data_IF_349667100995
#
_entry.id   IF_349667100995
#
_cell.length_a   1.000
_cell.length_b   1.000
_cell.length_c   1.000
_cell.angle_alpha   90.00
_cell.angle_beta   90.00
_cell.angle_gamma   90.00
#
_symmetry.space_group_name_H-M   'P 1'
#
loop_
_entity.id
_entity.type
_entity.pdbx_description
1 polymer ?
#
# COMPACT_ATOMS: atom_id res chain seq x y z
N UNK A 1 53.68 -30.69 79.23
CA UNK A 1 52.97 -30.21 78.54
C UNK A 1 53.43 -28.49 77.58
N UNK A 2 53.29 -29.30 76.20
CA UNK A 2 53.98 -28.16 74.75
C UNK A 2 53.14 -26.92 74.72
N UNK A 3 54.07 -25.66 74.76
CA UNK A 3 53.70 -24.73 74.15
C UNK A 3 55.07 -24.28 73.33
N UNK A 4 55.10 -23.77 71.71
CA UNK A 4 55.14 -22.80 71.58
C UNK A 4 54.37 -21.97 70.36
N UNK A 5 54.69 -20.74 69.55
CA UNK A 5 55.97 -19.94 70.15
C UNK A 5 55.06 -18.72 69.39
N UNK A 6 55.70 -17.80 69.88
CA UNK A 6 56.06 -16.12 69.46
C UNK A 6 55.52 -16.00 67.79
N UNK A 7 55.46 -14.69 67.21
CA UNK A 7 55.30 -13.23 67.29
C UNK A 7 55.24 -12.61 66.35
N UNK A 8 55.19 -10.90 66.69
CA UNK A 8 55.10 -9.70 65.75
C UNK A 8 54.17 -9.37 64.72
N UNK A 9 53.31 -8.48 64.95
CA UNK A 9 53.05 -7.35 64.19
C UNK A 9 53.71 -6.99 63.10
N UNK A 10 53.21 -6.19 61.82
CA UNK A 10 52.70 -6.05 60.72
C UNK A 10 54.06 -5.48 59.26
N UNK A 11 53.47 -5.66 58.17
CA UNK A 11 53.68 -4.89 57.17
C UNK A 11 53.48 -5.57 55.68
N UNK A 12 52.88 -4.57 55.21
CA UNK A 12 52.52 -4.31 53.57
C UNK A 12 52.88 -5.48 52.42
N UNK A 13 52.15 -5.27 51.21
CA UNK A 13 52.50 -5.77 50.01
C UNK A 13 51.75 -6.60 49.12
N UNK A 14 50.36 -7.13 49.15
CA UNK A 14 50.09 -7.98 48.22
C UNK A 14 50.58 -7.54 46.40
N UNK A 15 50.87 -8.14 45.81
CA UNK A 15 51.12 -8.16 44.11
C UNK A 15 50.26 -7.90 43.38
N UNK A 16 50.90 -6.69 42.67
CA UNK A 16 50.07 -6.03 42.17
C UNK A 16 50.38 -7.09 40.53
N UNK A 17 50.00 -7.92 39.82
CA UNK A 17 50.54 -8.28 38.65
C UNK A 17 49.89 -7.34 37.72
N UNK A 18 51.12 -6.74 36.39
CA UNK A 18 50.31 -5.73 35.81
C UNK A 18 49.97 -6.62 34.35
N UNK A 19 48.89 -6.29 33.99
CA UNK A 19 47.98 -7.06 32.57
C UNK A 19 48.03 -5.75 31.91
N UNK A 20 48.61 -5.40 30.67
CA UNK A 20 48.54 -4.45 30.14
C UNK A 20 47.15 -3.17 29.81
N UNK A 21 47.12 -2.17 30.08
CA UNK A 21 46.09 -1.35 29.85
C UNK A 21 45.57 -1.39 28.29
N UNK A 22 44.00 -1.10 27.85
CA UNK A 22 43.13 -0.93 27.28
C UNK A 22 42.31 0.30 28.16
N UNK A 23 41.79 1.54 28.36
CA UNK A 23 41.27 2.06 28.63
C UNK A 23 39.83 2.22 27.71
N UNK A 24 38.99 1.51 28.55
CA UNK A 24 37.26 1.60 28.18
C UNK A 24 37.37 2.77 28.88
N UNK A 25 36.99 4.29 28.33
CA UNK A 25 36.69 5.25 28.56
C UNK A 25 34.95 5.14 29.23
N UNK A 26 34.77 5.15 30.20
CA UNK A 26 33.59 5.58 31.16
C UNK A 26 33.41 6.81 30.46
N UNK A 27 32.39 6.58 29.95
CA UNK A 27 31.02 7.96 29.59
C UNK A 27 30.48 8.42 30.86
N UNK A 28 30.84 9.58 31.48
CA UNK A 28 29.92 10.14 32.58
C UNK A 28 29.22 10.89 31.61
N UNK A 29 27.76 10.62 31.96
CA UNK A 29 26.79 11.81 31.62
C UNK A 29 27.26 13.33 32.37
N UNK A 30 26.86 14.13 31.17
CA UNK A 30 27.22 15.67 31.32
C UNK A 30 25.54 15.42 30.92
N UNK A 31 24.98 16.24 31.68
CA UNK A 31 23.28 16.94 31.22
C UNK A 31 23.77 17.95 30.73
N UNK A 32 23.05 18.09 29.24
CA UNK A 32 22.72 19.06 28.55
C UNK A 32 21.61 18.55 27.44
N UNK A 33 20.27 18.70 28.17
CA UNK A 33 19.02 18.76 27.19
C UNK A 33 19.23 20.16 26.85
N UNK A 34 19.43 20.29 25.66
CA UNK A 34 19.23 21.26 24.81
C UNK A 34 18.35 20.60 23.46
N UNK A 35 16.97 21.41 23.11
CA UNK A 35 16.14 20.81 21.97
C UNK A 35 15.17 20.23 22.17
N UNK A 36 13.62 20.28 22.34
CA UNK A 36 12.93 18.88 22.80
C UNK A 36 12.18 19.43 21.03
N UNK A 37 12.56 17.98 20.31
CA UNK A 37 12.56 17.90 18.63
C UNK A 37 11.33 18.12 18.54
N UNK A 38 10.61 19.00 18.75
CA UNK A 38 9.58 19.52 18.03
C UNK A 38 9.06 20.39 16.52
N UNK A 39 8.58 19.09 15.49
CA UNK A 39 8.84 19.43 14.30
C UNK A 39 8.36 21.04 13.83
N UNK A 40 8.94 22.49 13.44
CA UNK A 40 8.44 23.67 13.78
C UNK A 40 7.55 23.81 12.52
N UNK A 41 6.25 23.72 12.57
CA UNK A 41 5.64 24.01 11.13
C UNK A 41 5.63 25.44 11.01
N UNK A 42 6.65 25.74 9.63
CA UNK A 42 6.57 27.54 9.23
C UNK A 42 4.79 27.78 8.77
N UNK A 43 4.14 26.80 8.06
CA UNK A 43 2.85 27.24 7.69
C UNK A 43 1.68 26.09 7.21
N UNK A 44 0.84 26.15 8.01
CA UNK A 44 -0.59 25.11 7.74
C UNK A 44 -1.10 25.89 6.61
N UNK A 45 -1.50 25.02 5.53
CA UNK A 45 -2.40 25.02 4.26
C UNK A 45 -3.54 24.72 4.79
N UNK A 46 -4.79 25.08 4.08
CA UNK A 46 -6.24 24.68 4.16
C UNK A 46 -6.59 24.01 2.77
N UNK A 47 -7.01 22.94 2.94
CA UNK A 47 -7.29 22.12 1.46
C UNK A 47 -8.50 21.80 1.56
N UNK A 48 -9.08 22.08 0.42
CA UNK A 48 -10.83 21.57 0.22
C UNK A 48 -11.13 21.04 -1.38
N UNK A 49 -11.98 20.48 -1.71
CA UNK A 49 -12.10 20.15 -2.79
C UNK A 49 -13.67 21.07 -3.41
N UNK A 50 -13.57 21.44 -4.79
CA UNK A 50 -14.71 22.30 -5.23
C UNK A 50 -14.95 22.01 -6.88
N UNK A 51 -15.60 22.14 -7.20
CA UNK A 51 -16.13 22.42 -8.77
C UNK A 51 -14.69 23.17 -9.56
N UNK A 52 -14.27 22.69 -10.77
CA UNK A 52 -13.39 23.79 -11.29
C UNK A 52 -13.75 24.79 -12.00
N UNK A 53 -13.48 26.18 -11.25
CA UNK A 53 -13.63 27.27 -12.24
C UNK A 53 -12.64 27.13 -13.61
N UNK A 54 -12.71 28.07 -14.55
CA UNK A 54 -11.85 28.28 -15.66
C UNK A 54 -11.05 29.38 -14.94
N UNK A 55 -10.49 29.58 -14.04
CA UNK A 55 -9.21 29.93 -13.18
C UNK A 55 -8.42 28.44 -12.84
N UNK A 56 -8.47 27.36 -12.63
CA UNK A 56 -8.16 26.55 -12.34
C UNK A 56 -7.32 25.84 -13.34
N UNK A 57 -6.11 25.59 -13.06
CA UNK A 57 -4.82 25.08 -13.78
C UNK A 57 -5.32 23.82 -15.08
N UNK A 58 -5.86 23.12 -14.45
CA UNK A 58 -6.09 21.80 -15.19
C UNK A 58 -7.65 22.12 -15.37
N UNK A 59 -8.48 23.23 -15.44
CA UNK A 59 -10.04 23.52 -15.81
C UNK A 59 -10.36 22.30 -17.50
N UNK A 60 -11.34 22.03 -17.84
CA UNK A 60 -11.52 21.14 -18.60
C UNK A 60 -10.89 20.00 -18.79
N UNK A 61 -10.02 19.47 -17.89
CA UNK A 61 -9.29 18.54 -17.91
C UNK A 61 -9.38 17.53 -16.95
N UNK A 62 -9.50 16.34 -16.97
CA UNK A 62 -9.62 15.03 -15.80
C UNK A 62 -10.96 15.61 -15.24
N UNK A 63 -11.23 15.12 -13.90
CA UNK A 63 -11.91 15.24 -13.35
C UNK A 63 -13.00 16.62 -12.76
N UNK A 64 -14.14 16.63 -12.81
CA UNK A 64 -14.86 17.77 -12.86
C UNK A 64 -14.41 19.43 -11.69
N UNK A 65 -14.29 18.18 -10.36
CA UNK A 65 -13.69 19.02 -9.09
C UNK A 65 -12.15 18.97 -9.52
N UNK A 66 -11.93 20.13 -8.49
CA UNK A 66 -10.19 19.91 -8.02
C UNK A 66 -9.95 20.94 -6.98
N UNK A 67 -9.01 21.08 -5.88
CA UNK A 67 -8.53 20.75 -4.87
C UNK A 67 -8.40 22.64 -4.80
N UNK A 68 -9.02 23.28 -3.61
CA UNK A 68 -8.74 24.58 -3.16
C UNK A 68 -7.63 24.39 -2.55
N UNK A 69 -6.46 25.48 -2.37
CA UNK A 69 -5.65 25.77 -1.48
C UNK A 69 -5.97 27.07 -0.60
N UNK A 70 -5.93 27.39 0.42
CA UNK A 70 -6.58 28.66 0.99
C UNK A 70 -7.38 29.43 0.43
N UNK A 71 -8.54 28.59 -0.31
CA UNK A 71 -9.22 29.30 -0.87
C UNK A 71 -9.32 29.24 -2.58
N UNK A 72 -8.33 29.22 -3.27
CA UNK A 72 -7.42 29.36 -3.96
C UNK A 72 -7.51 27.95 -4.77
N UNK A 73 -8.58 27.75 -6.33
CA UNK A 73 -8.38 26.62 -7.09
C UNK A 73 -7.17 26.53 -7.51
N UNK A 74 -6.73 25.29 -7.36
CA UNK A 74 -5.21 24.77 -8.00
C UNK A 74 -4.19 25.69 -7.49
N UNK A 75 -3.80 26.37 -6.46
CA UNK A 75 -3.21 27.58 -6.17
C UNK A 75 -1.46 26.44 -6.34
N UNK A 76 -0.25 27.69 -7.04
CA UNK A 76 0.33 27.25 -6.95
C UNK A 76 0.69 27.49 -5.81
N UNK A 77 2.38 26.99 -5.47
CA UNK A 77 2.23 26.86 -3.67
C UNK A 77 4.18 27.27 -3.95
N UNK A 78 4.93 27.77 -3.40
CA UNK A 78 5.98 28.20 -2.94
C UNK A 78 6.38 27.98 -1.24
N UNK A 79 7.05 26.32 -1.70
CA UNK A 79 7.89 26.63 -0.42
C UNK A 79 9.38 26.65 0.40
N UNK A 80 9.82 26.48 1.06
CA UNK A 80 11.26 27.25 1.41
C UNK A 80 11.90 25.53 1.74
N UNK A 81 13.22 25.55 1.24
CA UNK A 81 13.78 24.33 1.67
C UNK A 81 14.37 24.62 2.91
N UNK A 82 14.32 23.17 3.57
CA UNK A 82 14.87 23.72 5.03
C UNK A 82 13.81 23.62 5.71
N UNK A 83 12.32 23.87 5.95
CA UNK A 83 11.58 24.12 6.41
C UNK A 83 10.10 23.15 6.57
N UNK A 84 9.14 22.79 7.33
CA UNK A 84 8.25 21.98 7.43
C UNK A 84 6.94 21.97 7.07
N UNK A 85 6.04 22.27 6.72
CA UNK A 85 5.06 22.30 6.48
C UNK A 85 3.74 21.16 6.47
N UNK A 86 2.60 21.78 6.86
CA UNK A 86 1.46 21.23 6.97
C UNK A 86 0.04 21.49 6.02
N UNK A 87 -0.79 20.43 5.84
CA UNK A 87 -2.04 20.71 5.21
C UNK A 87 -2.97 20.10 5.22
N UNK A 88 -3.96 20.91 6.57
CA UNK A 88 -5.16 20.51 7.03
C UNK A 88 -6.46 20.43 6.00
N UNK A 89 -6.65 18.72 5.13
CA UNK A 89 -6.85 18.66 4.29
C UNK A 89 -8.95 18.44 4.79
N UNK A 90 -9.82 18.63 4.67
CA UNK A 90 -11.11 19.14 4.83
C UNK A 90 -11.60 18.58 3.24
N UNK A 91 -11.80 17.22 2.60
CA UNK A 91 -12.60 17.38 1.24
C UNK A 91 -13.52 16.00 1.65
N UNK A 92 -13.69 15.20 0.45
CA UNK A 92 -14.84 14.39 0.93
C UNK A 92 -13.74 12.57 0.64
N UNK A 93 -14.53 11.49 0.85
CA UNK A 93 -13.92 10.63 0.91
C UNK A 93 -13.42 9.71 -0.44
N UNK A 94 -14.51 10.67 -1.29
CA UNK A 94 -13.44 10.03 -2.73
C UNK A 94 -12.64 11.28 -3.55
N UNK A 95 -12.02 12.21 -2.30
CA UNK A 95 -11.13 13.28 -2.82
C UNK A 95 -9.98 13.71 -2.06
N UNK A 96 -9.16 12.32 -1.39
CA UNK A 96 -8.31 12.60 -0.59
C UNK A 96 -7.04 13.08 -1.47
N UNK A 97 -5.96 13.77 -1.01
CA UNK A 97 -4.84 14.39 -0.94
C UNK A 97 -3.64 13.93 -0.50
N UNK A 98 -2.75 14.07 -1.79
CA UNK A 98 -1.39 13.31 -1.54
C UNK A 98 -0.54 14.01 -2.10
N UNK A 99 0.91 13.97 -1.80
CA UNK A 99 2.02 14.72 -2.50
C UNK A 99 2.54 13.85 -3.73
N UNK A 100 2.46 14.01 -5.01
CA UNK A 100 3.23 13.20 -6.07
C UNK A 100 4.37 14.42 -6.68
N UNK A 101 4.99 13.51 -7.31
CA UNK A 101 5.71 14.05 -8.98
C UNK A 101 5.55 14.42 -9.90
N UNK A 102 4.29 13.65 -9.94
CA UNK A 102 3.58 14.25 -11.47
C UNK A 102 1.96 14.63 -11.20
N UNK A 103 2.05 15.56 -12.01
CA UNK A 103 0.31 16.23 -11.89
C UNK A 103 -0.62 15.55 -12.49
N UNK A 104 -0.58 14.38 -13.17
CA UNK A 104 -1.97 13.84 -13.03
C UNK A 104 -2.67 13.21 -11.66
N UNK A 105 -1.94 12.84 -10.81
CA UNK A 105 -2.71 12.10 -9.64
C UNK A 105 -2.68 10.83 -9.99
N UNK A 106 -4.15 9.80 -9.03
CA UNK A 106 -4.32 8.90 -9.45
C UNK A 106 -3.55 7.92 -8.36
N UNK A 107 -3.28 8.57 -7.56
CA UNK A 107 -1.83 7.87 -6.28
C UNK A 107 -1.05 6.69 -6.98
N UNK A 108 -0.35 7.62 -8.50
CA UNK A 108 1.20 7.41 -9.04
C UNK A 108 1.71 8.33 -8.62
N UNK A 109 3.05 7.73 -8.65
CA UNK A 109 4.03 8.66 -8.07
C UNK A 109 4.08 9.58 -7.27
N UNK A 110 3.98 8.68 -5.98
CA UNK A 110 3.60 9.69 -4.90
C UNK A 110 5.19 10.43 -4.41
N UNK A 111 4.93 11.06 -3.68
CA UNK A 111 6.15 11.70 -2.93
C UNK A 111 5.71 11.54 -1.61
N UNK A 112 7.05 10.49 -1.39
CA UNK A 112 6.67 9.77 0.18
C UNK A 112 7.83 9.74 1.20
N UNK A 113 9.01 10.56 0.71
CA UNK A 113 10.01 10.71 1.74
C UNK A 113 9.94 12.64 2.47
N UNK A 114 9.80 12.36 3.39
CA UNK A 114 9.82 13.38 3.85
C UNK A 114 8.25 13.55 4.31
N UNK A 115 7.28 12.30 3.73
CA UNK A 115 5.90 13.45 3.72
C UNK A 115 5.10 12.13 4.72
N UNK A 116 4.46 12.42 5.75
CA UNK A 116 3.56 12.42 6.73
C UNK A 116 2.03 12.41 6.12
N UNK A 117 1.27 11.51 5.89
CA UNK A 117 -0.41 11.91 6.09
C UNK A 117 -0.85 11.51 4.97
N UNK A 118 -0.16 11.76 3.65
CA UNK A 118 -0.46 10.94 2.49
C UNK A 118 -1.70 10.32 2.25
N UNK A 119 -2.66 10.77 1.19
CA UNK A 119 -4.40 9.92 0.88
C UNK A 119 -5.04 10.44 2.07
N UNK A 120 -4.85 11.57 2.40
CA UNK A 120 -5.98 12.00 3.40
C UNK A 120 -7.00 12.47 2.68
N UNK A 121 -8.57 12.62 3.13
CA UNK A 121 -9.53 13.37 2.86
C UNK A 121 -10.01 14.10 4.14
N UNK A 122 -9.57 13.68 5.50
CA UNK A 122 -10.20 14.60 6.14
C UNK A 122 -9.22 14.30 7.24
N UNK A 123 -7.88 15.61 7.36
CA UNK A 123 -6.70 15.16 8.67
C UNK A 123 -5.45 16.51 7.62
N UNK A 124 -4.49 16.25 8.75
CA UNK A 124 -3.09 16.70 8.08
C UNK A 124 -2.11 15.76 7.82
N UNK A 125 -1.78 16.61 6.59
CA UNK A 125 -0.35 16.00 5.97
C UNK A 125 0.46 16.78 5.81
N UNK A 126 2.05 16.43 6.33
CA UNK A 126 2.98 17.32 7.13
C UNK A 126 4.30 16.49 6.00
N UNK A 127 5.04 17.72 5.61
CA UNK A 127 6.00 17.92 4.64
C UNK A 127 7.31 18.59 4.92
N UNK A 128 8.41 17.84 5.57
CA UNK A 128 9.36 18.37 5.89
C UNK A 128 10.33 18.57 4.38
N UNK A 129 10.92 19.91 3.77
CA UNK A 129 11.73 19.83 2.54
C UNK A 129 13.06 19.77 2.99
N UNK A 130 13.60 18.80 2.61
CA UNK A 130 14.99 18.80 3.08
C UNK A 130 16.04 18.75 1.74
N UNK A 131 17.38 18.54 1.23
CA UNK A 131 18.35 18.62 0.01
C UNK A 131 17.57 17.43 -0.97
N UNK A 132 16.82 16.54 -0.46
CA UNK A 132 16.19 15.38 -1.50
C UNK A 132 15.15 15.97 -1.77
N UNK A 133 14.24 16.69 -1.28
CA UNK A 133 13.06 17.13 -2.03
C UNK A 133 13.30 17.91 -3.22
N UNK A 134 12.51 17.27 -4.32
CA UNK A 134 12.61 18.02 -5.56
C UNK A 134 12.21 19.05 -5.94
N UNK A 135 12.70 20.04 -6.69
CA UNK A 135 12.76 20.94 -6.71
C UNK A 135 11.24 21.65 -7.25
N UNK A 136 10.57 20.62 -8.04
CA UNK A 136 9.19 20.79 -8.40
C UNK A 136 8.30 19.58 -8.07
N UNK A 137 7.16 19.58 -7.75
CA UNK A 137 6.35 18.51 -7.19
C UNK A 137 4.84 18.69 -7.42
N UNK A 138 3.66 18.21 -6.88
CA UNK A 138 2.01 18.37 -7.19
C UNK A 138 1.80 17.71 -5.92
N UNK A 139 0.81 18.42 -5.59
CA UNK A 139 -0.35 17.95 -4.62
C UNK A 139 -1.88 17.26 -5.30
N UNK A 140 -2.26 15.92 -5.75
CA UNK A 140 -3.07 15.81 -6.20
C UNK A 140 -3.97 14.95 -5.62
N UNK A 141 -4.95 14.08 -6.41
CA UNK A 141 -6.19 13.09 -5.80
C UNK A 141 -5.69 11.66 -6.21
N UNK A 142 -6.13 10.57 -5.40
CA UNK A 142 -5.68 9.08 -5.60
C UNK A 142 -7.30 9.04 -6.45
N UNK A 143 -7.66 9.52 -6.41
CA UNK A 143 -9.30 8.54 -7.19
C UNK A 143 -9.09 9.04 -8.27
N UNK A 144 -9.34 10.59 -8.70
CA UNK A 144 -9.43 11.36 -9.72
C UNK A 144 -7.75 12.13 -10.27
N UNK A 145 -7.84 12.40 -11.69
CA UNK A 145 -6.77 13.09 -12.51
C UNK A 145 -7.24 14.16 -12.55
N UNK A 146 -5.75 15.20 -11.95
CA UNK A 146 -5.76 16.72 -12.61
C UNK A 146 -6.69 17.44 -11.70
N UNK A 147 -6.74 16.70 -10.54
CA UNK A 147 -7.47 17.41 -9.29
C UNK A 147 -6.89 18.54 -8.54
N UNK A 148 -5.33 18.46 -8.40
CA UNK A 148 -4.47 19.65 -7.82
C UNK A 148 -3.78 20.89 -8.06
N UNK A 149 -2.15 21.06 -7.98
CA UNK A 149 -1.52 22.24 -8.56
C UNK A 149 0.20 21.91 -8.36
N UNK A 150 0.73 22.84 -8.91
CA UNK A 150 2.24 22.37 -8.25
C UNK A 150 2.37 23.17 -7.09
N UNK A 151 3.75 22.66 -6.72
CA UNK A 151 4.07 23.08 -5.79
C UNK A 151 6.03 23.11 -6.12
N UNK A 152 6.14 24.20 -5.67
CA UNK A 152 7.73 24.95 -6.21
C UNK A 152 8.62 24.98 -4.82
N UNK A 153 9.94 24.38 -4.57
CA UNK A 153 11.15 24.23 -3.62
C UNK A 153 11.88 25.36 -4.09
N UNK A 154 12.09 27.26 -2.87
CA UNK A 154 12.88 27.25 -3.18
C UNK A 154 13.96 27.49 -2.20
N UNK A 155 14.97 27.97 -2.48
CA UNK A 155 16.01 27.73 -1.23
C UNK A 155 15.93 29.47 -0.18
N UNK A 156 15.77 29.42 0.96
CA UNK A 156 15.81 30.35 1.57
C UNK A 156 16.74 31.79 1.02
N UNK A 157 15.86 33.00 1.09
CA UNK A 157 15.89 34.48 0.23
C UNK A 157 15.57 34.17 -1.07
N UNK A 158 15.26 33.31 -1.65
CA UNK A 158 14.61 32.71 -3.18
C UNK A 158 13.59 33.03 -3.21
N UNK A 159 12.70 33.39 -2.74
CA UNK A 159 10.94 32.97 -2.68
C UNK A 159 10.59 33.84 -3.57
N UNK A 160 11.03 34.80 -3.64
CA UNK A 160 10.84 36.66 -4.88
C UNK A 160 11.06 36.01 -5.79
N UNK A 161 12.19 35.12 -5.87
CA UNK A 161 12.56 34.80 -7.37
C UNK A 161 11.94 33.61 -7.92
N UNK A 162 10.92 32.85 -7.30
CA UNK A 162 10.28 32.13 -8.17
C UNK A 162 9.12 32.80 -9.00
N UNK A 163 9.34 32.87 -10.21
CA UNK A 163 8.09 33.48 -11.36
C UNK A 163 6.90 32.96 -11.03
N UNK A 164 5.83 32.90 -9.50
CA UNK A 164 4.53 32.85 -9.62
C UNK A 164 3.72 34.70 -10.07
N UNK A 165 2.76 33.81 -10.87
CA UNK A 165 1.82 34.92 -11.82
C UNK A 165 1.50 35.86 -10.87
N UNK A 166 1.72 37.19 -10.29
CA UNK A 166 1.40 37.84 -9.19
C UNK A 166 0.16 38.25 -9.73
N UNK A 167 -1.14 37.66 -8.18
CA UNK A 167 -2.73 37.95 -8.37
C UNK A 167 -3.12 38.91 -7.37
N UNK A 168 -3.69 39.83 -8.01
CA UNK A 168 -4.63 41.15 -7.26
C UNK A 168 -5.40 40.63 -6.08
N UNK A 169 -5.06 40.22 -5.24
CA UNK A 169 -6.00 39.44 -4.05
C UNK A 169 -6.97 40.25 -3.36
N UNK A 170 -7.10 41.67 -3.75
CA UNK A 170 -8.35 42.74 -3.83
C UNK A 170 -9.84 42.69 -5.02
N UNK A 171 -9.40 41.17 -6.12
CA UNK A 171 -10.49 40.95 -6.86
C UNK A 171 -10.97 39.41 -6.70
N UNK A 172 -10.78 38.79 -5.43
CA UNK A 172 -11.28 38.04 -5.13
C UNK A 172 -12.47 37.85 -5.18
N UNK A 173 -13.53 36.97 -5.22
CA UNK A 173 -15.09 36.76 -4.82
C UNK A 173 -14.97 36.22 -3.36
N UNK A 174 -16.30 37.17 -1.88
CA UNK A 174 -15.80 36.69 -0.63
C UNK A 174 -16.18 35.50 -0.74
N UNK A 175 -15.24 34.50 0.39
CA UNK A 175 -15.08 33.65 0.57
C UNK A 175 -16.61 32.83 1.35
N UNK A 176 -17.03 32.18 0.77
CA UNK A 176 -18.25 31.54 1.96
C UNK A 176 -17.12 31.08 3.09
N UNK A 177 -17.36 31.53 4.39
CA UNK A 177 -17.06 30.74 5.35
C UNK A 177 -17.05 29.63 5.83
N UNK A 178 -15.82 28.79 6.12
CA UNK A 178 -16.12 27.89 6.64
C UNK A 178 -17.15 27.08 7.59
N UNK A 179 -17.86 26.27 7.55
CA UNK A 179 -19.21 25.90 8.39
C UNK A 179 -17.93 26.39 10.03
N UNK A 180 -18.29 27.30 10.94
CA UNK A 180 -17.79 27.31 12.02
C UNK A 180 -18.03 25.90 12.74
N UNK A 181 -16.94 25.15 13.50
CA UNK A 181 -16.58 24.15 14.22
C UNK A 181 -17.10 24.53 15.42
N UNK A 182 -18.96 23.56 15.57
CA UNK A 182 -19.40 24.13 16.84
C UNK A 182 -18.57 23.43 18.24
N UNK A 183 -18.63 23.97 19.41
CA UNK A 183 -17.92 23.21 19.97
C UNK A 183 -18.50 22.07 20.55
N UNK A 184 -20.17 22.39 20.29
CA UNK A 184 -21.16 20.96 20.53
C UNK A 184 -20.93 19.86 19.32
N UNK A 185 -20.51 20.14 18.65
CA UNK A 185 -19.87 18.64 17.14
C UNK A 185 -18.66 18.39 18.06
N UNK A 186 -17.43 19.29 18.69
CA UNK A 186 -16.19 18.79 19.33
C UNK A 186 -16.68 17.80 20.43
N UNK A 187 -17.42 18.69 21.75
CA UNK A 187 -18.06 17.62 22.75
C UNK A 187 -18.60 16.09 21.74
N UNK A 188 -19.28 16.27 20.96
CA UNK A 188 -19.85 14.98 20.55
C UNK A 188 -19.06 14.05 20.37
N UNK A 189 -18.01 14.35 19.53
CA UNK A 189 -17.26 13.35 19.19
C UNK A 189 -16.16 13.46 20.21
N UNK A 190 -15.58 13.99 20.62
CA UNK A 190 -15.12 13.50 22.22
C UNK A 190 -15.30 12.58 22.61
N UNK A 191 -17.05 12.60 23.15
CA UNK A 191 -17.86 11.67 23.73
C UNK A 191 -17.68 10.16 23.24
N UNK A 192 -17.37 10.21 21.78
CA UNK A 192 -17.83 8.89 20.96
C UNK A 192 -16.53 8.42 21.16
N UNK A 193 -15.39 9.31 20.82
CA UNK A 193 -13.93 8.84 20.52
C UNK A 193 -13.32 8.24 22.19
N UNK A 194 -14.42 9.01 22.99
CA UNK A 194 -14.08 7.91 24.33
C UNK A 194 -14.00 7.04 24.74
N UNK A 195 -15.60 6.83 24.37
CA UNK A 195 -16.37 5.92 24.51
C UNK A 195 -15.26 4.23 23.29
N UNK A 196 -15.27 4.80 22.13
CA UNK A 196 -14.64 3.51 21.09
C UNK A 196 -13.21 3.47 21.55
N UNK A 197 -12.18 4.30 21.56
CA UNK A 197 -11.46 4.65 22.26
C UNK A 197 -10.76 3.48 23.97
N UNK A 198 -12.11 3.34 24.63
CA UNK A 198 -12.18 2.76 26.10
C UNK A 198 -12.69 1.91 26.07
N UNK A 199 -13.16 1.92 25.26
CA UNK A 199 -14.30 0.91 25.91
C UNK A 199 -15.11 -0.22 24.72
N UNK A 200 -14.87 0.14 23.80
CA UNK A 200 -14.67 -0.65 22.83
C UNK A 200 -14.91 -2.76 22.92
N UNK A 201 -14.84 -3.26 21.53
CA UNK A 201 -14.40 -4.51 22.11
C UNK A 201 -13.27 -4.79 21.37
N UNK A 202 -12.91 -3.58 20.42
CA UNK A 202 -11.74 -3.48 20.21
C UNK A 202 -10.71 -2.87 20.57
N UNK A 203 -10.66 -1.97 21.28
CA UNK A 203 -9.68 -1.76 22.40
C UNK A 203 -9.66 -2.29 23.59
N UNK A 204 -10.47 -3.22 24.13
CA UNK A 204 -10.63 -4.51 25.18
C UNK A 204 -9.50 -5.33 24.02
N UNK A 205 -9.20 -5.79 22.95
CA UNK A 205 -8.99 -6.77 22.44
C UNK A 205 -7.21 -6.24 22.51
N UNK A 206 -7.42 -5.22 21.85
CA UNK A 206 -5.95 -4.59 21.55
C UNK A 206 -4.68 -4.46 22.96
N UNK A 207 -5.59 -4.18 24.35
CA UNK A 207 -5.17 -3.95 25.64
C UNK A 207 -4.41 -5.34 25.84
N UNK A 208 -5.39 -6.26 25.51
CA UNK A 208 -4.85 -7.70 25.99
C UNK A 208 -4.21 -8.74 25.08
N UNK A 209 -3.73 -7.43 23.89
CA UNK A 209 -3.02 -8.54 22.80
C UNK A 209 -1.30 -8.07 22.75
N UNK A 210 -0.40 -9.38 22.46
CA UNK A 210 0.96 -9.01 22.82
C UNK A 210 1.48 -8.27 20.97
N UNK A 211 0.59 -7.52 20.32
CA UNK A 211 1.17 -7.10 19.85
C UNK A 211 2.00 -5.34 19.88
N UNK A 212 2.71 -5.01 19.37
CA UNK A 212 3.60 -3.97 19.95
C UNK A 212 3.09 -2.68 19.65
N UNK A 213 3.23 -3.21 17.68
CA UNK A 213 2.56 -1.79 17.19
C UNK A 213 1.26 -1.91 17.27
N UNK A 214 0.31 -2.46 17.38
CA UNK A 214 -0.72 -2.03 17.89
C UNK A 214 -1.44 -1.47 19.78
N UNK A 215 -0.03 -1.93 20.17
CA UNK A 215 -0.33 -1.12 21.54
C UNK A 215 0.24 -0.08 21.41
N UNK A 216 1.23 0.44 20.31
CA UNK A 216 1.74 2.08 20.08
C UNK A 216 1.01 2.55 19.52
N UNK A 217 -0.44 2.58 18.66
CA UNK A 217 -1.30 2.82 17.94
C UNK A 217 -2.29 3.02 19.09
N UNK A 218 -2.60 2.25 20.00
CA UNK A 218 -3.36 2.37 21.05
C UNK A 218 -2.97 3.41 22.24
N UNK A 219 -1.87 3.64 22.59
CA UNK A 219 -1.46 4.65 23.47
C UNK A 219 -1.79 5.76 22.48
N UNK A 220 -1.30 5.96 21.33
CA UNK A 220 -1.25 7.13 20.68
C UNK A 220 -2.60 7.91 20.81
N UNK A 221 -3.10 6.98 20.34
CA UNK A 221 -5.23 7.20 20.50
C UNK A 221 -5.90 7.67 21.32
N UNK A 222 -5.16 7.13 22.87
CA UNK A 222 -5.33 7.77 24.10
C UNK A 222 -4.62 9.44 24.68
N UNK A 223 -3.29 9.12 24.26
CA UNK A 223 -2.68 10.68 24.04
C UNK A 223 -3.32 11.45 23.39
N UNK A 224 -3.77 11.55 21.97
CA UNK A 224 -4.48 12.46 21.13
C UNK A 224 -5.92 12.99 21.79
N UNK A 225 -6.66 11.77 21.92
CA UNK A 225 -7.86 11.88 22.86
C UNK A 225 -7.54 13.01 23.86
N UNK A 226 -6.89 12.62 24.65
CA UNK A 226 -6.31 13.77 26.18
C UNK A 226 -5.90 14.84 25.38
N UNK A 227 -5.25 15.05 24.32
CA UNK A 227 -5.21 16.81 23.58
C UNK A 227 -5.82 17.14 23.44
N UNK A 228 -7.09 16.37 23.08
CA UNK A 228 -8.55 17.00 21.96
C UNK A 228 -9.41 17.54 23.18
N UNK A 229 -9.47 17.05 24.24
CA UNK A 229 -9.97 17.63 25.69
C UNK A 229 -9.24 18.53 26.35
N UNK A 230 -8.05 18.90 26.22
CA UNK A 230 -6.88 19.94 26.82
C UNK A 230 -7.55 21.57 25.54
N UNK A 231 -7.01 20.62 24.57
CA UNK A 231 -8.03 22.00 23.55
C UNK A 231 -9.29 22.32 23.48
N UNK A 232 -10.36 21.28 23.62
CA UNK A 232 -11.96 21.66 24.03
C UNK A 232 -11.58 22.94 25.35
N UNK A 233 -10.87 22.51 26.15
CA UNK A 233 -11.15 23.60 27.93
C UNK A 233 -10.21 24.61 27.41
N UNK A 234 -9.43 24.95 26.62
CA UNK A 234 -8.69 26.32 25.91
C UNK A 234 -9.73 26.97 24.84
N UNK A 235 -10.65 26.60 24.51
CA UNK A 235 -11.43 26.74 23.51
C UNK A 235 -11.13 26.85 21.97
N UNK A 236 -9.84 26.24 21.82
CA UNK A 236 -9.48 25.46 20.48
C UNK A 236 -10.25 24.83 19.75
N UNK A 237 -11.48 24.87 19.48
CA UNK A 237 -12.65 23.61 18.80
C UNK A 237 -11.81 23.49 17.80
N UNK A 238 -10.61 23.72 16.58
CA UNK A 238 -10.17 23.47 16.01
C UNK A 238 -8.85 22.34 16.11
N UNK A 239 -8.10 22.48 17.34
CA UNK A 239 -7.28 21.85 17.61
C UNK A 239 -7.92 20.44 18.01
N UNK A 240 -8.69 21.00 18.97
CA UNK A 240 -9.77 19.92 19.57
C UNK A 240 -10.30 19.01 18.89
N UNK A 241 -11.14 19.39 17.17
CA UNK A 241 -11.34 18.48 16.32
C UNK A 241 -10.39 17.58 15.71
N UNK A 242 -9.04 18.01 15.29
CA UNK A 242 -8.20 17.69 14.72
C UNK A 242 -7.71 16.33 15.89
N UNK A 243 -7.34 16.74 16.91
CA UNK A 243 -6.50 15.29 17.70
C UNK A 243 -7.83 14.84 18.35
N UNK A 244 -9.21 14.96 18.06
CA UNK A 244 -10.15 13.56 18.26
C UNK A 244 -10.23 12.55 16.93
N UNK A 245 -10.10 13.33 15.82
CA UNK A 245 -10.39 12.90 15.05
C UNK A 245 -8.42 11.91 14.42
N UNK A 246 -7.75 12.13 14.77
CA UNK A 246 -6.16 11.49 14.96
C UNK A 246 -6.41 10.46 16.15
N UNK A 247 -7.03 10.53 16.83
CA UNK A 247 -7.31 9.57 17.90
C UNK A 247 -8.45 8.05 17.55
N UNK A 248 -8.86 8.62 16.81
CA UNK A 248 -9.97 7.99 16.28
C UNK A 248 -9.60 6.64 14.93
N UNK A 249 -8.09 7.60 13.99
CA UNK A 249 -7.66 6.85 13.04
C UNK A 249 -6.80 5.90 14.13
N UNK A 250 -5.80 6.58 15.18
CA UNK A 250 -4.77 5.72 15.57
C UNK A 250 -5.77 4.25 16.37
N UNK A 251 -6.81 4.50 16.95
CA UNK A 251 -7.37 3.29 17.26
C UNK A 251 -7.87 2.53 16.73
N UNK A 252 -8.18 2.97 15.09
CA UNK A 252 -8.94 2.22 13.95
C UNK A 252 -7.14 1.81 13.52
N UNK A 253 -6.04 2.00 13.47
CA UNK A 253 -5.27 1.59 13.07
C UNK A 253 -4.83 0.02 14.31
N UNK A 254 -5.05 0.61 15.57
CA UNK A 254 -4.70 -0.54 16.54
C UNK A 254 -5.52 -1.88 16.66
N UNK A 255 -7.10 -1.65 16.32
CA UNK A 255 -7.68 -2.71 15.95
C UNK A 255 -7.65 -3.36 14.93
N UNK A 256 -7.11 -3.01 13.34
CA UNK A 256 -6.99 -3.38 12.55
C UNK A 256 -5.50 -4.17 12.64
N UNK A 257 -4.58 -4.14 12.81
CA UNK A 257 -3.16 -4.93 13.39
C UNK A 257 -4.00 -6.14 14.64
N UNK A 258 -4.88 -6.09 15.14
CA UNK A 258 -5.43 -6.72 16.16
C UNK A 258 -7.08 -7.69 15.93
N UNK A 259 -7.08 -8.12 15.03
CA UNK A 259 -7.98 -8.61 13.98
C UNK A 259 -8.85 -9.55 15.45
N UNK A 260 -10.27 -9.07 14.82
CA UNK A 260 -10.96 -10.99 15.73
C UNK A 260 -10.83 -12.11 15.24
N UNK A 261 -11.21 -13.21 16.13
CA UNK A 261 -10.41 -14.61 15.41
C UNK A 261 -11.56 -15.03 14.23
N UNK A 262 -12.57 -14.68 14.05
CA UNK A 262 -13.38 -14.58 12.61
C UNK A 262 -12.55 -13.74 11.68
N UNK A 263 -12.27 -12.49 11.67
CA UNK A 263 -11.55 -11.72 10.44
C UNK A 263 -9.70 -12.43 10.23
N UNK A 264 -9.51 -13.50 11.71
CA UNK A 264 -8.14 -13.90 11.19
C UNK A 264 -8.11 -15.54 10.65
N UNK A 265 -9.34 -15.90 10.66
CA UNK A 265 -9.72 -17.29 10.32
C UNK A 265 -9.94 -16.66 8.93
N UNK A 266 -10.79 -15.87 8.45
CA UNK A 266 -10.66 -15.45 7.20
C UNK A 266 -9.61 -14.81 6.00
N UNK A 267 -8.55 -14.22 6.54
CA UNK A 267 -7.70 -13.52 6.79
C UNK A 267 -6.17 -14.99 6.01
N UNK A 268 -6.78 -15.99 6.73
CA UNK A 268 -6.31 -17.11 6.54
C UNK A 268 -6.26 -18.08 5.24
N UNK A 269 -7.96 -17.93 5.08
CA UNK A 269 -8.67 -18.92 3.91
C UNK A 269 -8.24 -17.62 2.96
N UNK A 270 -8.45 -16.32 2.54
CA UNK A 270 -7.91 -15.91 1.97
C UNK A 270 -6.31 -16.17 1.33
N UNK A 271 -5.21 -16.08 2.55
CA UNK A 271 -4.18 -16.36 1.91
C UNK A 271 -3.97 -17.77 1.92
N UNK A 272 -4.37 -19.00 1.85
CA UNK A 272 -4.29 -20.46 1.23
C UNK A 272 -4.79 -20.10 -0.23
N UNK A 273 -6.40 -19.67 -0.97
CA UNK A 273 -6.63 -19.30 -1.84
C UNK A 273 -5.92 -18.48 -2.72
N UNK A 274 -4.90 -17.38 -2.03
CA UNK A 274 -4.15 -16.70 -3.10
C UNK A 274 -2.63 -17.39 -3.40
N UNK A 275 -2.23 -18.35 -2.12
CA UNK A 275 -1.08 -19.26 -2.45
C UNK A 275 -1.53 -20.09 -3.68
N UNK A 276 -2.57 -20.78 -3.70
CA UNK A 276 -2.95 -21.64 -4.59
C UNK A 276 -3.14 -21.37 -6.08
N UNK A 277 -3.69 -19.81 -6.07
CA UNK A 277 -3.43 -19.17 -7.01
C UNK A 277 -2.31 -18.46 -8.04
N UNK A 278 -1.80 -18.02 -7.50
CA UNK A 278 0.03 -17.73 -7.39
C UNK A 278 0.73 -18.77 -8.37
N UNK A 279 0.69 -20.53 -7.34
CA UNK A 279 1.17 -21.21 -7.59
C UNK A 279 0.61 -21.72 -8.97
N UNK A 280 -0.57 -21.50 -9.40
CA UNK A 280 -0.99 -22.12 -10.66
C UNK A 280 -0.29 -21.19 -12.01
N UNK A 281 -0.39 -19.64 -11.33
CA UNK A 281 -0.07 -18.65 -12.32
C UNK A 281 1.30 -18.93 -12.66
N UNK A 282 2.36 -19.67 -11.67
CA UNK A 282 3.66 -19.42 -11.43
C UNK A 282 4.24 -20.38 -12.65
N UNK A 283 3.33 -21.31 -12.62
CA UNK A 283 3.08 -22.93 -13.14
C UNK A 283 2.96 -22.35 -14.92
N UNK A 284 2.20 -21.50 -15.17
CA UNK A 284 1.58 -21.09 -16.73
C UNK A 284 2.74 -19.86 -17.08
N UNK A 285 3.10 -19.23 -15.97
CA UNK A 285 4.72 -18.12 -15.94
C UNK A 285 5.98 -18.70 -17.02
N UNK A 286 6.24 -20.06 -15.96
CA UNK A 286 7.37 -20.96 -16.56
C UNK A 286 6.89 -21.23 -17.94
N UNK A 287 6.27 -21.86 -18.00
CA UNK A 287 5.64 -22.83 -19.43
C UNK A 287 5.57 -21.78 -20.49
N UNK A 288 5.04 -20.00 -20.36
CA UNK A 288 5.16 -19.28 -21.37
C UNK A 288 6.52 -18.60 -21.62
N UNK A 289 7.58 -18.50 -20.62
CA UNK A 289 8.85 -18.19 -20.84
C UNK A 289 9.47 -19.26 -21.33
N UNK A 290 9.61 -20.36 -21.28
CA UNK A 290 10.28 -21.79 -21.51
C UNK A 290 9.42 -21.72 -23.14
N UNK A 291 8.55 -21.52 -23.24
CA UNK A 291 7.81 -21.71 -24.99
C UNK A 291 8.90 -20.85 -25.88
N UNK A 292 8.61 -19.05 -25.25
CA UNK A 292 8.78 -17.70 -25.90
C UNK A 292 10.45 -17.64 -25.70
N UNK A 293 11.46 -18.32 -24.97
CA UNK A 293 12.85 -18.54 -25.22
C UNK A 293 13.12 -19.45 -26.24
N UNK A 294 12.23 -20.74 -26.24
CA UNK A 294 12.90 -21.57 -27.31
C UNK A 294 12.45 -21.09 -28.61
N UNK A 295 11.54 -20.27 -29.51
CA UNK A 295 11.42 -19.39 -30.28
C UNK A 295 12.09 -18.05 -30.64
N UNK A 296 13.41 -17.81 -29.62
CA UNK A 296 14.18 -17.18 -30.00
C UNK A 296 13.83 -15.69 -29.25
N UNK A 297 13.30 -15.48 -28.13
CA UNK A 297 12.44 -14.47 -27.51
C UNK A 297 13.40 -14.16 -26.30
N UNK A 298 14.35 -13.43 -26.07
CA UNK A 298 14.59 -13.52 -24.50
C UNK A 298 14.66 -12.28 -23.55
N UNK A 299 13.53 -11.32 -23.78
CA UNK A 299 13.02 -10.23 -23.08
C UNK A 299 12.16 -10.53 -22.29
N UNK A 300 11.47 -11.83 -21.75
CA UNK A 300 10.52 -12.62 -21.59
C UNK A 300 10.78 -12.58 -19.75
N UNK A 301 11.84 -11.95 -19.48
CA UNK A 301 11.90 -12.16 -17.94
C UNK A 301 12.43 -11.12 -17.57
N UNK A 302 12.26 -9.87 -18.06
CA UNK A 302 12.64 -8.72 -17.47
C UNK A 302 11.62 -7.73 -16.70
N UNK A 303 10.30 -8.57 -17.06
CA UNK A 303 9.29 -8.06 -16.19
C UNK A 303 8.85 -8.66 -14.83
N UNK A 304 9.83 -9.75 -14.61
CA UNK A 304 9.16 -10.78 -13.48
C UNK A 304 10.35 -11.87 -13.50
N UNK A 305 11.27 -12.01 -12.54
CA UNK A 305 12.39 -12.94 -12.66
C UNK A 305 11.66 -14.29 -12.02
N UNK A 306 12.52 -15.19 -11.81
CA UNK A 306 11.87 -16.65 -11.35
C UNK A 306 12.17 -16.32 -9.75
N UNK A 307 13.59 -15.73 -9.49
CA UNK A 307 14.04 -15.67 -8.36
C UNK A 307 12.96 -14.50 -7.63
N UNK A 308 12.76 -13.62 -8.11
CA UNK A 308 11.90 -12.61 -7.40
C UNK A 308 10.34 -13.56 -7.02
N UNK A 309 9.92 -14.19 -8.20
CA UNK A 309 8.83 -14.85 -7.82
C UNK A 309 9.03 -15.60 -6.54
N UNK A 310 10.12 -16.78 -6.63
CA UNK A 310 10.00 -17.67 -5.07
C UNK A 310 10.37 -16.78 -4.09
N UNK A 311 11.32 -16.14 -3.72
CA UNK A 311 11.65 -14.96 -2.97
C UNK A 311 10.11 -14.48 -2.12
N UNK A 312 9.62 -14.03 -3.27
CA UNK A 312 8.50 -13.14 -2.64
C UNK A 312 7.59 -14.33 -2.23
N UNK A 313 7.34 -15.79 -2.79
CA UNK A 313 6.57 -16.49 -2.23
C UNK A 313 6.64 -16.92 -0.71
N UNK A 314 8.02 -17.12 -0.78
CA UNK A 314 8.78 -17.46 0.55
C UNK A 314 8.94 -16.93 1.73
N UNK A 315 8.55 -14.99 1.36
CA UNK A 315 8.66 -13.99 2.44
C UNK A 315 7.45 -14.37 2.46
N UNK A 316 6.10 -14.16 2.12
CA UNK A 316 4.69 -14.48 2.41
C UNK A 316 4.52 -15.78 3.34
N UNK A 317 5.24 -16.76 3.34
CA UNK A 317 4.97 -18.00 3.86
C UNK A 317 5.56 -17.60 4.84
N UNK A 318 6.89 -17.51 4.94
CA UNK A 318 7.16 -16.54 6.48
C UNK A 318 6.81 -15.74 7.11
N UNK A 319 6.01 -14.55 6.44
CA UNK A 319 4.80 -13.77 6.74
C UNK A 319 3.57 -14.42 7.60
N UNK A 320 3.24 -15.29 6.90
CA UNK A 320 2.11 -16.30 7.60
C UNK A 320 2.54 -17.16 9.02
N UNK A 321 4.18 -17.97 8.97
CA UNK A 321 4.52 -18.56 9.88
C UNK A 321 4.59 -17.49 10.62
N UNK A 322 4.85 -16.47 11.22
CA UNK A 322 4.82 -14.97 11.88
C UNK A 322 3.87 -14.68 12.51
N UNK A 323 2.72 -15.21 12.05
CA UNK A 323 1.36 -14.64 12.33
C UNK A 323 0.95 -13.23 11.93
N UNK A 324 1.74 -13.08 10.89
CA UNK A 324 2.01 -11.39 9.97
C UNK A 324 1.33 -11.76 9.05
N UNK A 325 -0.57 -12.69 8.92
CA UNK A 325 -1.26 -12.87 8.03
C UNK A 325 -2.05 -11.90 7.08
N UNK A 326 -1.99 -10.22 7.74
CA UNK A 326 -2.26 -9.36 6.51
C UNK A 326 -1.26 -8.76 6.11
N UNK A 327 -0.20 -8.93 6.70
CA UNK A 327 1.14 -8.29 5.28
C UNK A 327 1.27 -9.60 4.44
N UNK A 328 1.32 -10.58 4.77
CA UNK A 328 1.56 -11.73 4.23
C UNK A 328 0.59 -12.18 2.83
N UNK A 329 -0.74 -11.63 3.27
CA UNK A 329 -1.85 -11.59 2.00
C UNK A 329 -1.55 -10.26 1.27
N UNK A 330 -1.30 -9.26 1.76
CA UNK A 330 -0.51 -8.02 0.85
C UNK A 330 0.38 -8.43 -0.45
N UNK A 331 1.50 -9.11 0.49
CA UNK A 331 2.72 -9.50 -0.38
C UNK A 331 1.97 -10.35 -1.90
N UNK A 332 0.98 -11.64 -1.22
CA UNK A 332 0.63 -12.44 -2.44
C UNK A 332 -0.44 -12.30 -3.20
N UNK A 333 -1.33 -10.77 -2.79
CA UNK A 333 -1.99 -9.94 -3.93
C UNK A 333 -0.99 -9.38 -4.52
N UNK A 334 -0.12 -8.49 -4.20
CA UNK A 334 0.73 -7.62 -5.22
C UNK A 334 1.51 -8.93 -6.31
N UNK A 335 1.94 -10.40 -5.68
CA UNK A 335 2.36 -11.00 -6.48
C UNK A 335 1.60 -11.40 -7.59
N UNK A 336 0.42 -11.93 -7.27
CA UNK A 336 -0.86 -12.14 -7.91
C UNK A 336 -1.03 -11.26 -9.34
N UNK A 337 -0.60 -9.87 -9.08
CA UNK A 337 -1.33 -9.09 -10.17
C UNK A 337 0.28 -8.57 -11.21
N UNK A 338 1.71 -8.77 -10.69
CA UNK A 338 2.67 -8.68 -10.82
C UNK A 338 3.04 -10.19 -12.02
N UNK A 339 2.49 -11.53 -11.47
CA UNK A 339 2.61 -12.30 -12.55
C UNK A 339 1.33 -12.18 -13.53
N UNK A 340 0.04 -11.77 -13.34
CA UNK A 340 -1.24 -11.74 -14.42
C UNK A 340 -0.82 -10.42 -14.77
N UNK A 341 -0.02 -9.59 -14.66
CA UNK A 341 0.39 -8.33 -15.58
C UNK A 341 1.81 -9.15 -16.35
N UNK A 342 2.57 -9.96 -16.27
CA UNK A 342 3.60 -9.91 -16.99
C UNK A 342 2.99 -11.06 -17.89
N UNK A 343 2.20 -12.37 -17.42
CA UNK A 343 1.42 -13.20 -18.45
C UNK A 343 0.55 -12.59 -19.54
N UNK A 344 -0.19 -10.95 -18.69
CA UNK A 344 -0.67 -10.82 -20.53
C UNK A 344 0.44 -10.37 -20.79
N UNK A 345 0.99 -9.62 -20.66
CA UNK A 345 2.21 -8.90 -22.08
C UNK A 345 3.01 -9.53 -22.87
N UNK A 346 2.95 -11.34 -22.20
CA UNK A 346 3.74 -12.66 -23.14
C UNK A 346 2.66 -12.75 -23.90
N UNK A 347 1.03 -12.91 -23.68
CA UNK A 347 -0.02 -13.25 -24.53
C UNK A 347 -0.61 -12.36 -25.38
N UNK A 348 -0.72 -11.08 -25.08
CA UNK A 348 -0.97 -10.18 -26.04
C UNK A 348 -0.50 -10.22 -27.60
N UNK A 349 0.70 -10.52 -27.14
CA UNK A 349 1.43 -10.83 -28.98
C UNK A 349 1.44 -12.03 -29.57
N UNK A 350 0.77 -13.21 -29.30
CA UNK A 350 0.58 -14.51 -29.54
C UNK A 350 -0.31 -14.80 -30.60
N UNK A 351 -0.08 -14.58 -31.71
CA UNK A 351 -1.17 -14.85 -32.51
C UNK A 351 -0.58 -16.55 -32.75
N UNK A 352 -1.53 -17.43 -32.04
CA UNK A 352 -1.69 -18.51 -32.11
C UNK A 352 -1.69 -19.27 -33.58
N UNK A 353 -0.98 -19.43 -34.46
CA UNK A 353 -1.61 -19.96 -35.73
C UNK A 353 -0.93 -20.96 -36.52
N UNK A 354 -1.11 -22.36 -35.84
CA UNK A 354 -0.62 -23.49 -36.12
C UNK A 354 -0.95 -23.78 -37.39
N UNK A 355 -0.65 -23.73 -38.64
CA UNK A 355 -0.98 -24.82 -39.71
C UNK A 355 -1.59 -26.33 -39.59
N UNK A 356 -2.98 -26.47 -40.07
CA UNK A 356 -3.04 -27.49 -39.72
C UNK A 356 -2.91 -28.98 -40.29
N UNK A 357 -2.06 -29.19 -39.83
CA UNK A 357 -1.33 -30.65 -41.11
C UNK A 357 -0.13 -31.47 -39.87
N UNK A 358 -1.32 -32.14 -39.09
CA UNK A 358 -0.37 -33.00 -37.82
C UNK A 358 -0.44 -34.57 -38.85
N UNK A 359 1.28 -34.85 -38.90
CA UNK A 359 1.51 -36.05 -38.95
C UNK A 359 1.05 -37.35 -38.28
N UNK A 360 0.80 -36.56 -37.10
CA UNK A 360 0.57 -38.48 -35.79
C UNK A 360 -0.40 -37.78 -34.85
N UNK A 361 -1.67 -38.62 -34.58
CA UNK A 361 -2.30 -38.43 -33.46
C UNK A 361 -1.73 -37.52 -32.31
N UNK A 362 -0.76 -38.04 -32.01
CA UNK A 362 0.63 -37.70 -30.78
C UNK A 362 0.19 -35.72 -30.88
N UNK A 363 1.20 -35.75 -32.41
CA UNK A 363 1.31 -34.25 -32.53
C UNK A 363 0.08 -33.63 -32.08
N UNK A 364 -1.49 -33.76 -32.90
CA UNK A 364 -2.23 -33.17 -32.85
C UNK A 364 -3.06 -33.56 -31.31
N UNK A 365 -2.97 -34.27 -30.52
CA UNK A 365 -3.18 -34.19 -29.12
C UNK A 365 -2.08 -33.32 -28.32
N UNK A 366 -0.67 -33.05 -28.53
CA UNK A 366 0.22 -32.11 -28.31
C UNK A 366 -0.51 -31.09 -28.18
N UNK A 367 -0.75 -30.69 -29.74
CA UNK A 367 -1.65 -29.41 -29.94
C UNK A 367 -2.60 -28.83 -29.06
N UNK A 368 -3.79 -30.19 -29.06
CA UNK A 368 -5.17 -29.59 -28.53
C UNK A 368 -4.86 -29.50 -27.18
N UNK A 369 -3.68 -30.34 -26.62
CA UNK A 369 -3.60 -29.74 -24.82
C UNK A 369 -2.88 -28.65 -24.66
N UNK A 370 -1.57 -27.86 -26.00
CA UNK A 370 -1.20 -27.17 -25.54
C UNK A 370 -2.52 -25.72 -25.85
N UNK A 371 -3.26 -26.12 -26.59
CA UNK A 371 -4.05 -25.12 -27.01
C UNK A 371 -5.08 -25.07 -25.59
N UNK A 372 -5.76 -26.09 -25.00
CA UNK A 372 -6.49 -25.54 -23.88
C UNK A 372 -5.94 -25.12 -22.81
N UNK A 373 -4.55 -25.58 -22.22
CA UNK A 373 -3.58 -25.12 -21.59
C UNK A 373 -3.48 -23.63 -21.81
N UNK A 374 -3.64 -22.63 -23.29
CA UNK A 374 -3.49 -21.51 -22.92
C UNK A 374 -4.91 -20.94 -22.90
N UNK A 375 -6.13 -21.34 -23.68
CA UNK A 375 -7.43 -21.06 -22.97
C UNK A 375 -7.35 -20.76 -21.28
N UNK A 376 -7.05 -21.39 -20.63
CA UNK A 376 -7.13 -21.87 -18.73
C UNK A 376 -6.33 -20.59 -18.90
N UNK A 377 -5.16 -20.10 -19.26
CA UNK A 377 -4.51 -19.31 -19.05
C UNK A 377 -4.87 -17.74 -18.99
N UNK A 378 -5.37 -17.68 -20.20
CA UNK A 378 -5.92 -16.07 -20.56
C UNK A 378 -7.54 -16.16 -19.64
N UNK A 379 -7.81 -17.02 -18.57
CA UNK A 379 -9.48 -16.80 -17.75
C UNK A 379 -9.11 -15.86 -16.99
N UNK A 380 -7.72 -15.41 -15.89
CA UNK A 380 -7.69 -15.02 -14.99
C UNK A 380 -7.29 -13.61 -15.45
N UNK A 381 -6.92 -13.58 -16.87
CA UNK A 381 -5.80 -12.17 -17.51
C UNK A 381 -7.48 -11.38 -18.07
N UNK A 382 -8.61 -12.24 -18.24
CA UNK A 382 -9.70 -11.55 -18.99
C UNK A 382 -10.53 -11.09 -17.72
N UNK A 383 -10.15 -11.79 -16.51
CA UNK A 383 -10.70 -11.25 -14.93
C UNK A 383 -10.26 -10.12 -14.66
N UNK A 384 -9.12 -9.78 -14.84
CA UNK A 384 -8.32 -8.96 -14.41
C UNK A 384 -8.70 -7.32 -15.51
N UNK A 385 -8.43 -7.71 -16.71
CA UNK A 385 -8.41 -6.83 -17.92
C UNK A 385 -9.82 -5.97 -17.50
N UNK A 386 -11.02 -6.89 -18.01
CA UNK A 386 -12.45 -6.68 -18.10
C UNK A 386 -13.24 -6.41 -16.81
N UNK A 387 -12.77 -6.68 -15.53
CA UNK A 387 -12.97 -6.58 -14.71
C UNK A 387 -14.71 -6.70 -14.25
N UNK A 388 -14.76 -7.91 -14.77
CA UNK A 388 -16.46 -8.35 -14.75
C UNK A 388 -16.96 -8.64 -13.73
N UNK A 389 -18.82 -8.24 -13.32
CA UNK A 389 -19.62 -8.38 -12.31
C UNK A 389 -19.21 -9.56 -11.60
N UNK A 390 -19.45 -10.07 -10.07
CA UNK A 390 -19.59 -11.12 -9.40
C UNK A 390 -20.56 -11.95 -9.84
N UNK A 391 -21.26 -11.58 -10.68
CA UNK A 391 -22.44 -12.66 -11.34
C UNK A 391 -21.77 -13.31 -12.53
N UNK A 392 -20.91 -12.49 -13.38
CA UNK A 392 -20.51 -12.74 -14.62
C UNK A 392 -19.17 -14.36 -14.09
N UNK A 393 -18.52 -13.85 -13.58
CA UNK A 393 -17.34 -14.26 -12.51
C UNK A 393 -17.70 -15.82 -12.34
N UNK A 394 -19.18 -15.59 -11.71
CA UNK A 394 -19.58 -17.20 -11.11
C UNK A 394 -20.02 -17.89 -11.55
N UNK A 395 -20.44 -17.10 -13.34
CA UNK A 395 -20.80 -18.14 -14.31
C UNK A 395 -19.76 -18.64 -15.43
N UNK A 396 -18.50 -17.80 -15.53
CA UNK A 396 -17.15 -17.93 -15.83
C UNK A 396 -16.60 -19.95 -14.81
N UNK A 397 -16.65 -19.31 -13.66
CA UNK A 397 -16.31 -20.46 -13.11
C UNK A 397 -16.84 -21.83 -13.03
N UNK A 398 -18.05 -21.86 -13.86
CA UNK A 398 -19.38 -22.80 -13.72
C UNK A 398 -18.54 -24.00 -15.10
N UNK A 399 -17.80 -22.91 -16.05
CA UNK A 399 -17.77 -23.12 -17.30
C UNK A 399 -15.79 -23.65 -17.47
N UNK A 400 -15.23 -23.16 -16.09
CA UNK A 400 -13.90 -23.21 -16.05
C UNK A 400 -13.89 -24.82 -15.10
N UNK A 401 -14.67 -24.78 -14.24
CA UNK A 401 -14.76 -25.70 -13.11
C UNK A 401 -14.98 -26.96 -14.43
N UNK A 402 -16.21 -26.73 -15.11
CA UNK A 402 -16.52 -28.31 -15.73
C UNK A 402 -15.16 -28.55 -17.01
N UNK A 403 -14.58 -27.32 -17.66
CA UNK A 403 -13.41 -27.36 -18.84
C UNK A 403 -12.68 -28.61 -17.98
N UNK A 404 -12.62 -27.65 -16.53
CA UNK A 404 -10.80 -28.58 -15.68
C UNK A 404 -11.18 -30.31 -15.57
N UNK A 405 -13.06 -30.57 -15.22
CA UNK A 405 -13.25 -32.20 -14.87
C UNK A 405 -12.95 -32.58 -16.13
N UNK A 406 -13.28 -32.37 -17.58
CA UNK A 406 -12.81 -32.83 -18.65
C UNK A 406 -11.65 -33.05 -18.58
N UNK A 407 -10.59 -32.11 -18.73
CA UNK A 407 -9.23 -32.21 -18.35
C UNK A 407 -8.74 -33.76 -17.61
N UNK A 408 -9.29 -33.41 -16.39
CA UNK A 408 -8.97 -34.47 -15.60
C UNK A 408 -9.27 -36.07 -15.76
N UNK A 409 -10.75 -36.01 -16.63
CA UNK A 409 -10.94 -37.01 -16.83
C UNK A 409 -10.43 -37.95 -18.26
N UNK A 410 -9.29 -36.70 -18.91
CA UNK A 410 -9.19 -37.15 -20.21
C UNK A 410 -7.45 -37.95 -19.61
N UNK A 411 -6.99 -37.95 -18.23
CA UNK A 411 -5.63 -37.97 -18.22
C UNK A 411 -5.17 -39.73 -18.40
N UNK A 412 -6.45 -40.62 -17.71
CA UNK A 412 -6.37 -41.96 -17.84
C UNK A 412 -6.02 -42.43 -19.41
N UNK A 413 -7.25 -41.61 -20.08
CA UNK A 413 -7.25 -42.11 -21.64
C UNK A 413 -5.91 -41.72 -22.50
N UNK A 414 -4.97 -40.34 -22.08
CA UNK A 414 -3.76 -40.34 -22.25
C UNK A 414 -2.64 -41.38 -21.96
N UNK A 415 -2.74 -42.01 -20.41
CA UNK A 415 -1.92 -42.72 -20.02
C UNK A 415 -2.03 -44.04 -21.33
N UNK A 416 -3.32 -44.71 -21.78
CA UNK A 416 -3.93 -45.48 -22.59
C UNK A 416 -3.25 -44.88 -23.82
N UNK A 417 -2.36 -44.05 -24.43
CA UNK A 417 -2.25 -43.62 -25.57
C UNK A 417 -3.18 -43.57 -26.21
N UNK A 418 -4.84 -43.47 -25.95
CA UNK A 418 -5.90 -43.09 -26.73
C UNK A 418 -5.87 -41.75 -26.95
N UNK A 419 -4.82 -41.19 -27.61
CA UNK A 419 -4.56 -39.98 -28.36
C UNK A 419 -6.15 -39.41 -29.19
N UNK A 420 -6.86 -40.07 -29.63
CA UNK A 420 -7.86 -39.97 -30.47
C UNK A 420 -9.25 -39.21 -29.58
N UNK A 421 -9.19 -40.13 -28.67
CA UNK A 421 -10.25 -40.01 -27.57
C UNK A 421 -9.79 -38.56 -26.67
N UNK A 422 -8.65 -38.62 -26.32
CA UNK A 422 -8.38 -37.44 -25.58
C UNK A 422 -7.81 -36.26 -26.70
N UNK A 423 -7.83 -36.03 -27.57
CA UNK A 423 -8.26 -35.01 -28.39
C UNK A 423 -9.28 -34.34 -28.10
N UNK A 424 -11.10 -35.32 -28.78
CA UNK A 424 -11.84 -35.18 -28.43
C UNK A 424 -12.54 -34.28 -26.77
N UNK A 425 -11.66 -34.90 -25.99
CA UNK A 425 -11.98 -34.59 -24.43
C UNK A 425 -11.22 -33.23 -24.31
N UNK A 426 -10.01 -32.95 -25.06
CA UNK A 426 -9.26 -31.85 -24.80
C UNK A 426 -9.93 -30.92 -25.59
N UNK A 427 -10.83 -31.12 -27.02
CA UNK A 427 -11.69 -30.06 -27.76
C UNK A 427 -12.75 -29.32 -26.84
N UNK A 428 -14.01 -30.50 -26.47
CA UNK A 428 -14.57 -30.43 -25.57
C UNK A 428 -13.96 -29.13 -24.05
N UNK A 429 -13.10 -29.75 -23.03
CA UNK A 429 -12.96 -28.75 -22.32
C UNK A 429 -12.33 -27.36 -22.84
N UNK A 430 -11.75 -27.17 -23.60
CA UNK A 430 -11.27 -25.74 -24.15
C UNK A 430 -12.55 -25.11 -24.87
N UNK A 431 -13.91 -25.90 -25.55
CA UNK A 431 -14.97 -25.25 -25.50
C UNK A 431 -15.77 -24.65 -24.54
N UNK A 432 -15.55 -25.44 -23.48
CA UNK A 432 -15.83 -24.86 -21.97
C UNK A 432 -15.27 -23.78 -21.62
N UNK A 433 -13.99 -23.38 -21.59
CA UNK A 433 -13.01 -22.07 -21.62
C UNK A 433 -13.61 -21.07 -21.99
N UNK A 434 -13.48 -20.98 -23.96
CA UNK A 434 -14.36 -20.56 -24.81
C UNK A 434 -15.13 -19.72 -24.35
N UNK A 435 -16.51 -20.58 -24.04
CA UNK A 435 -17.65 -19.61 -23.25
C UNK A 435 -17.53 -18.58 -21.96
N UNK A 436 -16.30 -19.37 -20.89
CA UNK A 436 -16.04 -18.48 -19.72
C UNK A 436 -15.58 -17.14 -20.61
N UNK A 437 -14.63 -17.13 -21.40
CA UNK A 437 -13.75 -16.14 -22.18
C UNK A 437 -15.00 -14.95 -22.49
N UNK A 438 -16.10 -15.81 -23.42
CA UNK A 438 -17.04 -14.96 -23.72
C UNK A 438 -18.12 -14.23 -23.24
N UNK A 439 -18.35 -14.94 -21.98
CA UNK A 439 -18.58 -14.01 -21.04
C UNK A 439 -18.46 -12.84 -20.63
N UNK A 440 -17.21 -12.63 -20.91
CA UNK A 440 -16.26 -11.13 -20.39
C UNK A 440 -16.01 -10.21 -21.77
N UNK A 441 -16.91 -10.77 -23.15
CA UNK A 441 -16.80 -10.36 -24.29
C UNK A 441 -15.00 -10.56 -25.04
N UNK A 442 -14.37 -11.60 -24.34
CA UNK A 442 -13.28 -12.37 -24.88
C UNK A 442 -13.53 -12.97 -26.11
N UNK A 443 -13.27 -13.00 -27.50
CA UNK A 443 -13.74 -13.65 -28.75
C UNK A 443 -12.29 -14.93 -28.85
#
# INVERSE_FOLDING_TARGET
>A
MRTPFQKRLPVHLGMIVVLLGLPMASYAFDDDWGDDGTLEIERIFVVTAQDKPDTHPFYGVGHKRGMDVDGVPGKELVLTRGKSYAFRVDTDIKHDFYLSTESVGWGASVLAEGVEGNFTYDGIVTIETDNKTPKEFFYACRNHKYMGGKIHIANAGEEDKVALGKIDISKLPPTKPPKPVSERTVKQKISFADMFVSQSSAAKRVANSDNDKAKVAYTDAHDRLNKAKIALDASDLVLALFEVDESLRSMSTAARLVPTPEQLEEQKRLFTALLEEVKSFETSYKRNVERLEKSGRTDVRDDLSYAELESTIEAAESLYEMKEIVAANRLMKNLQKAITSALGKMLDNTTVVYDKNFETPLEEFEYELARYLSYEELIPLAIEQKRPSKRAIELMDQFVVKGKDIYLQSKPVIEEKDYKNAILMLQGATFQLQRALRMVGVR
#
